data_IF_671163320230
#
_entry.id   IF_671163320230
#
_cell.length_a   1.000
_cell.length_b   1.000
_cell.length_c   1.000
_cell.angle_alpha   90.00
_cell.angle_beta   90.00
_cell.angle_gamma   90.00
#
_symmetry.space_group_name_H-M   'P 1'
#
loop_
_entity.id
_entity.type
_entity.pdbx_description
1 polymer ?
#
# COMPACT_ATOMS: atom_id res chain seq x y z
N UNK A 1 24.25 10.49 -8.68
CA UNK A 1 23.07 11.23 -7.80
C UNK A 1 22.27 9.80 -7.55
N UNK A 2 21.78 9.53 -6.28
CA UNK A 2 20.92 8.35 -5.43
C UNK A 2 19.42 9.03 -6.02
N UNK A 3 18.76 8.04 -6.27
CA UNK A 3 17.54 8.31 -6.63
C UNK A 3 16.80 8.96 -4.76
N UNK A 4 17.36 8.88 -3.62
CA UNK A 4 17.03 9.18 -2.49
C UNK A 4 18.07 10.72 -2.25
N UNK A 5 18.67 11.18 -3.49
CA UNK A 5 19.36 12.66 -2.84
C UNK A 5 18.34 13.52 -4.21
N UNK A 6 17.46 13.13 -5.18
CA UNK A 6 16.83 13.52 -5.31
C UNK A 6 15.59 14.15 -4.74
N UNK A 7 14.77 13.01 -4.26
CA UNK A 7 14.00 13.41 -3.45
C UNK A 7 14.09 14.10 -2.11
N UNK A 8 15.27 14.41 -1.95
CA UNK A 8 15.76 15.08 -0.73
C UNK A 8 15.43 16.35 -1.23
N UNK A 9 16.10 16.69 -2.56
CA UNK A 9 16.01 17.95 -2.91
C UNK A 9 14.26 18.51 -3.75
N UNK A 10 13.59 17.36 -3.70
CA UNK A 10 12.01 17.47 -4.03
C UNK A 10 11.42 17.71 -2.42
N UNK A 11 11.47 17.09 -1.53
CA UNK A 11 10.59 17.20 -0.53
C UNK A 11 11.74 17.90 0.68
N UNK A 12 12.55 18.08 0.76
CA UNK A 12 13.29 18.75 1.93
C UNK A 12 13.92 17.48 2.90
N UNK A 13 14.47 18.54 3.49
CA UNK A 13 15.04 17.14 4.49
C UNK A 13 14.31 16.53 5.21
N UNK A 14 15.16 15.33 5.77
CA UNK A 14 14.12 14.11 6.18
C UNK A 14 13.65 14.78 8.25
N UNK A 15 12.62 14.16 8.71
CA UNK A 15 12.20 14.61 9.88
C UNK A 15 13.47 13.97 11.18
N UNK A 16 14.38 13.05 10.53
CA UNK A 16 15.51 12.37 11.43
C UNK A 16 14.64 11.70 12.29
N UNK A 17 13.64 10.63 11.58
CA UNK A 17 13.34 10.01 12.17
C UNK A 17 13.77 8.23 12.15
N UNK A 18 14.39 7.74 13.44
CA UNK A 18 15.32 6.48 13.63
C UNK A 18 14.83 4.76 12.85
N UNK A 19 15.00 4.54 11.58
CA UNK A 19 14.56 3.29 11.01
C UNK A 19 14.40 2.35 12.34
N UNK A 20 13.54 1.44 12.43
CA UNK A 20 13.60 0.28 13.23
C UNK A 20 13.07 -0.56 11.89
N UNK A 21 14.05 -1.85 11.92
CA UNK A 21 13.75 -2.93 10.82
C UNK A 21 12.75 -3.69 11.37
N UNK A 22 12.13 -3.99 12.75
CA UNK A 22 10.93 -4.58 13.44
C UNK A 22 9.49 -3.63 12.37
N UNK A 23 9.51 -2.57 12.41
CA UNK A 23 8.51 -1.58 12.07
C UNK A 23 7.71 -2.39 10.81
N UNK A 24 7.76 -3.38 10.07
CA UNK A 24 7.45 -3.63 8.66
C UNK A 24 7.35 -5.18 8.48
N UNK A 25 7.43 -5.67 9.54
CA UNK A 25 7.10 -7.00 10.05
C UNK A 25 6.25 -7.37 9.65
N UNK A 26 4.98 -6.98 10.49
CA UNK A 26 3.56 -6.99 10.28
C UNK A 26 3.10 -6.70 9.00
N UNK A 27 3.29 -6.08 8.39
CA UNK A 27 3.37 -5.33 6.37
C UNK A 27 3.27 -6.14 6.25
N UNK A 28 4.95 -6.66 6.20
CA UNK A 28 5.10 -7.51 5.13
C UNK A 28 4.56 -9.46 5.15
N UNK A 29 4.35 -9.56 6.34
CA UNK A 29 3.60 -10.32 6.83
C UNK A 29 2.00 -10.27 6.17
N UNK A 30 1.33 -9.62 6.04
CA UNK A 30 0.64 -9.33 5.86
C UNK A 30 -0.06 -8.50 3.87
N UNK A 31 1.27 -8.66 3.82
CA UNK A 31 1.64 -8.61 2.18
C UNK A 31 2.16 -10.41 1.68
N UNK A 32 2.82 -10.82 2.86
CA UNK A 32 3.20 -12.18 2.08
C UNK A 32 4.24 -12.14 0.91
N UNK A 33 4.92 -10.89 1.22
CA UNK A 33 6.03 -10.50 0.34
C UNK A 33 6.98 -9.52 1.29
N UNK A 34 8.24 -9.84 1.11
CA UNK A 34 9.20 -8.46 1.52
C UNK A 34 9.03 -7.15 0.35
N UNK A 35 8.64 -6.06 1.34
CA UNK A 35 8.89 -4.70 0.83
C UNK A 35 10.11 -4.21 0.13
N UNK A 36 10.22 -3.45 -0.97
CA UNK A 36 11.59 -2.61 -1.69
C UNK A 36 11.81 -1.68 -0.22
N UNK A 37 13.38 -2.43 -0.58
CA UNK A 37 14.49 -1.29 0.81
C UNK A 37 14.36 -0.13 0.71
N UNK A 38 14.40 0.62 -0.74
CA UNK A 38 14.24 1.69 -1.09
C UNK A 38 12.79 2.13 -0.50
N UNK A 39 12.06 1.72 -0.48
CA UNK A 39 10.33 2.55 -0.23
C UNK A 39 10.26 2.26 1.43
N UNK A 40 10.70 1.38 2.18
CA UNK A 40 11.00 0.90 3.42
C UNK A 40 12.08 2.30 3.80
N UNK A 41 13.18 2.52 3.44
CA UNK A 41 14.21 3.64 3.86
C UNK A 41 13.69 5.18 3.40
N UNK A 42 12.98 5.43 2.09
CA UNK A 42 12.42 6.32 2.44
C UNK A 42 11.18 6.48 3.26
N UNK A 43 10.04 5.98 3.67
CA UNK A 43 9.19 6.31 4.64
C UNK A 43 9.49 6.54 6.21
N UNK A 44 10.63 5.49 6.43
CA UNK A 44 11.69 5.11 7.83
C UNK A 44 12.21 6.60 7.80
N UNK A 45 12.74 7.61 6.82
CA UNK A 45 12.99 8.59 6.74
C UNK A 45 12.08 10.02 6.99
N UNK A 46 10.88 10.18 5.76
CA UNK A 46 9.74 10.87 6.19
C UNK A 46 8.62 10.68 6.65
N UNK A 47 8.69 9.57 7.15
CA UNK A 47 6.94 9.02 7.53
C UNK A 47 6.03 9.04 7.03
N UNK A 48 4.68 9.16 7.27
CA UNK A 48 3.28 9.22 6.68
C UNK A 48 3.37 11.11 6.58
N UNK A 49 2.77 10.94 5.24
CA UNK A 49 2.45 11.73 4.13
C UNK A 49 1.61 12.32 3.11
N UNK A 50 1.89 13.46 2.07
CA UNK A 50 0.78 13.27 1.06
C UNK A 50 2.17 14.31 0.50
N UNK A 51 2.27 13.28 -1.07
CA UNK A 51 3.20 14.45 -2.07
C UNK A 51 2.45 14.97 -2.77
N UNK A 52 2.60 16.33 -3.30
CA UNK A 52 1.75 17.09 -3.74
C UNK A 52 0.47 17.38 -4.00
N UNK A 53 -0.04 16.77 -2.61
CA UNK A 53 -1.83 16.53 -2.31
C UNK A 53 -2.18 15.17 -3.18
N UNK A 54 -1.85 14.84 -3.93
CA UNK A 54 -1.93 13.03 -4.60
C UNK A 54 -1.78 12.05 -4.06
N UNK A 55 -0.04 11.75 -3.75
CA UNK A 55 0.18 10.65 -3.37
C UNK A 55 0.50 10.67 -1.81
N UNK A 56 -0.61 9.89 -1.35
CA UNK A 56 -0.65 9.92 -0.08
C UNK A 56 0.48 8.21 0.41
N UNK A 57 0.88 8.23 1.59
CA UNK A 57 1.90 7.11 1.71
C UNK A 57 1.83 7.34 3.10
N UNK A 58 1.84 6.11 3.51
CA UNK A 58 1.31 5.68 4.92
C UNK A 58 2.70 4.96 5.90
N UNK A 59 3.44 4.91 6.65
CA UNK A 59 3.78 5.07 7.90
C UNK A 59 3.33 3.62 8.42
N UNK A 60 3.88 2.18 8.71
CA UNK A 60 3.88 1.65 9.90
C UNK A 60 3.17 2.33 10.87
N UNK A 61 4.04 2.75 11.67
CA UNK A 61 3.77 3.61 13.13
C UNK A 61 3.34 5.36 13.18
N UNK A 62 2.75 5.36 11.81
CA UNK A 62 1.80 6.48 11.52
C UNK A 62 0.95 7.14 12.38
N UNK A 63 0.25 8.08 12.51
CA UNK A 63 -0.93 8.42 13.04
C UNK A 63 -2.25 7.60 12.29
N UNK A 64 -1.95 7.44 11.33
CA UNK A 64 -2.65 6.19 10.05
C UNK A 64 -1.98 5.46 10.44
N UNK A 65 -1.57 4.03 10.67
CA UNK A 65 -0.95 2.74 10.56
C UNK A 65 -1.12 2.09 9.08
N UNK A 66 -0.28 2.20 8.13
CA UNK A 66 -0.29 1.30 6.90
C UNK A 66 -1.16 -0.15 7.45
N UNK A 67 -1.30 -0.69 8.07
CA UNK A 67 -1.48 -1.97 8.20
C UNK A 67 -3.24 -2.05 7.88
N UNK A 68 -3.41 -1.05 9.34
CA UNK A 68 -4.81 -0.76 9.55
C UNK A 68 -5.53 -0.46 7.97
N UNK A 69 -5.05 1.06 7.29
CA UNK A 69 -5.51 1.14 6.21
C UNK A 69 -5.45 0.55 4.84
N UNK A 70 -4.87 -0.90 5.08
CA UNK A 70 -4.56 -2.06 3.88
C UNK A 70 -6.05 -2.93 4.07
N UNK A 71 -5.59 -3.54 5.31
CA UNK A 71 -6.95 -4.40 6.30
C UNK A 71 -8.38 -3.17 5.29
N UNK A 72 -8.75 -2.33 5.85
CA UNK A 72 -10.00 -1.26 5.88
C UNK A 72 -9.93 -1.48 4.33
N UNK A 73 -9.36 -1.04 3.54
CA UNK A 73 -9.53 -1.04 1.92
C UNK A 73 -9.22 -2.83 1.58
N UNK A 74 -8.83 -3.22 2.39
CA UNK A 74 -9.48 -4.66 1.29
C UNK A 74 -10.62 -4.84 1.83
N UNK A 75 -11.40 -5.20 3.05
CA UNK A 75 -12.18 -5.11 3.66
C UNK A 75 -13.69 -4.46 2.61
N UNK A 76 -13.18 -3.12 2.28
CA UNK A 76 -13.91 -2.32 1.54
C UNK A 76 -14.20 -2.80 0.14
N UNK A 77 -13.25 -3.44 -0.76
CA UNK A 77 -13.28 -4.03 -1.64
C UNK A 77 -14.00 -5.49 -1.73
N UNK A 78 -13.68 -6.26 -0.69
CA UNK A 78 -14.41 -7.59 -0.46
C UNK A 78 -16.09 -7.08 -0.23
N UNK A 79 -16.36 -6.47 0.30
CA UNK A 79 -18.03 -5.60 0.41
C UNK A 79 -17.88 -5.48 -0.95
N UNK A 80 -18.07 -4.43 -1.70
CA UNK A 80 -18.60 -3.80 -2.82
C UNK A 80 -18.03 -5.20 -4.13
N UNK A 81 -17.38 -6.40 -3.45
CA UNK A 81 -17.28 -7.64 -5.09
C UNK A 81 -18.61 -8.26 -4.72
N UNK A 82 -18.48 -8.86 -3.19
CA UNK A 82 -19.90 -9.67 -2.93
C UNK A 82 -20.81 -8.82 -2.78
N UNK A 83 -21.19 -7.52 -2.62
CA UNK A 83 -22.73 -7.26 -3.50
C UNK A 83 -22.61 -6.87 -4.94
N UNK A 84 -21.51 -6.80 -5.44
CA UNK A 84 -21.66 -6.71 -6.92
C UNK A 84 -22.37 -8.70 -7.60
N UNK A 85 -21.27 -9.65 -6.98
CA UNK A 85 -21.62 -10.92 -7.24
C UNK A 85 -23.04 -10.99 -7.18
N UNK A 86 -23.79 -10.39 -5.86
CA UNK A 86 -25.02 -10.67 -5.44
C UNK A 86 -25.67 -10.41 -6.16
N UNK A 87 -25.85 -9.08 -7.07
CA UNK A 87 -26.72 -8.69 -7.76
C UNK A 87 -26.31 -9.39 -9.18
N UNK A 88 -25.52 -10.43 -9.72
CA UNK A 88 -25.21 -10.97 -11.16
C UNK A 88 -24.12 -9.94 -11.86
N UNK A 89 -23.38 -9.16 -11.07
CA UNK A 89 -22.44 -8.14 -12.15
C UNK A 89 -20.89 -8.76 -11.92
N UNK A 90 -20.89 -9.95 -12.49
CA UNK A 90 -19.91 -11.19 -12.31
C UNK A 90 -18.56 -10.51 -13.10
N UNK A 91 -19.09 -9.82 -14.42
CA UNK A 91 -18.09 -8.93 -15.16
C UNK A 91 -17.45 -7.85 -14.82
N UNK A 92 -17.61 -7.24 -13.32
CA UNK A 92 -17.27 -6.15 -12.69
C UNK A 92 -15.98 -6.56 -11.88
N UNK A 93 -15.70 -7.84 -11.83
CA UNK A 93 -15.21 -8.42 -11.05
C UNK A 93 -14.19 -9.51 -11.43
N UNK A 94 -12.94 -9.69 -12.62
CA UNK A 94 -12.46 -10.19 -13.43
C UNK A 94 -11.18 -11.04 -12.39
N UNK A 95 -10.94 -11.05 -11.33
CA UNK A 95 -10.01 -11.68 -10.76
C UNK A 95 -10.61 -11.63 -9.47
N UNK A 96 -9.88 -13.08 -8.73
CA UNK A 96 -10.47 -13.60 -7.31
C UNK A 96 -9.38 -12.18 -6.47
N UNK A 97 -9.69 -12.57 -4.89
CA UNK A 97 -9.38 -11.24 -3.79
C UNK A 97 -8.68 -12.38 -3.10
N UNK A 98 -7.75 -12.11 -2.07
CA UNK A 98 -6.58 -12.76 -1.27
C UNK A 98 -8.00 -12.61 -0.15
N UNK A 99 -8.36 -13.72 0.67
CA UNK A 99 -7.12 -15.46 0.55
C UNK A 99 -7.77 -16.45 -0.32
N UNK A 100 -8.50 -15.87 -1.30
CA UNK A 100 -8.75 -16.92 -2.42
C UNK A 100 -7.29 -17.33 -3.49
N UNK A 101 -7.30 -18.46 -3.45
CA UNK A 101 -5.57 -18.99 -4.02
C UNK A 101 -5.62 -18.11 -6.05
N UNK A 102 -4.56 -17.46 -5.75
CA UNK A 102 -4.36 -16.37 -7.48
C UNK A 102 -5.43 -15.08 -7.00
N UNK A 103 -5.72 -15.03 -5.89
CA UNK A 103 -6.41 -13.70 -5.03
C UNK A 103 -5.32 -12.60 -4.85
N UNK A 104 -6.14 -11.68 -5.79
CA UNK A 104 -5.51 -10.05 -5.72
C UNK A 104 -5.15 -9.46 -4.39
N UNK A 105 -4.12 -8.66 -3.93
CA UNK A 105 -2.98 -8.29 -3.44
C UNK A 105 -3.38 -6.73 -3.18
N UNK A 106 -4.29 -5.68 -2.38
CA UNK A 106 -4.35 -4.03 -2.97
C UNK A 106 -3.19 -3.58 -2.22
N UNK A 107 -2.48 -3.28 -3.11
CA UNK A 107 -1.31 -2.33 -2.21
C UNK A 107 -0.56 -0.91 -2.13
N UNK A 108 -1.81 0.10 -3.28
CA UNK A 108 -1.47 0.97 -3.40
C UNK A 108 -2.94 2.10 -3.37
N UNK A 109 -3.10 3.20 -3.03
CA UNK A 109 -4.26 4.28 -2.88
C UNK A 109 -3.63 5.59 -4.01
N UNK A 110 -4.26 5.91 -5.02
CA UNK A 110 -4.75 7.28 -5.32
C UNK A 110 -5.26 7.82 -5.02
N UNK A 111 -5.56 9.41 -4.72
CA UNK A 111 -6.42 9.80 -4.70
C UNK A 111 -6.74 10.63 -5.74
N UNK A 112 -7.44 9.90 -7.22
CA UNK A 112 -7.76 10.31 -7.99
C UNK A 112 -8.44 9.50 -9.04
N UNK A 113 -9.35 9.73 -9.72
CA UNK A 113 -10.24 8.64 -11.19
C UNK A 113 -9.59 8.22 -11.50
N UNK A 114 -8.14 7.43 -11.28
CA UNK A 114 -7.57 6.72 -12.31
C UNK A 114 -7.38 5.98 -10.64
N UNK A 115 -7.34 4.63 -10.60
CA UNK A 115 -6.88 3.42 -9.69
C UNK A 115 -6.05 2.59 -10.41
N UNK A 116 -4.55 2.83 -10.18
CA UNK A 116 -3.33 2.71 -10.31
C UNK A 116 -3.76 0.53 -9.99
N UNK A 117 -4.34 -0.24 -10.79
CA UNK A 117 -4.35 -1.30 -10.25
C UNK A 117 -3.12 -2.18 -10.27
N UNK A 118 -1.73 -2.31 -8.89
CA UNK A 118 -0.83 -3.10 -9.55
C UNK A 118 -0.86 -4.12 -8.25
N UNK A 119 -1.54 -5.19 -8.74
CA UNK A 119 -1.40 -6.33 -8.12
C UNK A 119 -0.12 -7.52 -8.06
N UNK A 120 0.29 -7.98 -7.34
CA UNK A 120 1.31 -8.97 -7.12
C UNK A 120 0.67 -10.19 -6.78
N UNK A 121 1.19 -11.12 -7.82
CA UNK A 121 0.23 -12.35 -7.89
C UNK A 121 1.14 -12.84 -6.42
N UNK A 122 0.17 -13.74 -6.02
CA UNK A 122 0.52 -14.63 -4.37
C UNK A 122 1.10 -15.39 -4.84
N UNK A 123 2.80 -15.61 -4.73
CA UNK A 123 3.70 -16.98 -5.29
C UNK A 123 2.66 -18.56 -4.46
N UNK A 124 2.45 -19.23 -5.26
CA UNK A 124 1.90 -20.48 -5.37
C UNK A 124 2.66 -21.26 -3.77
#
# INVERSE_FOLDING_TARGET
>A
MSSLDELQALLGEPVGRQPNPDDWNEVEQYVGSALPTDFKSFLNAYGSGSISGELVVFHPHGSSPLLERMRKTHQTFTERRDRALSIGGSEHVPYPFHPEPGGLRPWKWCTGSHLIRVFVPASG
#
